data_IF_496763974417
#
_entry.id   IF_496763974417
#
_cell.length_a   1.000
_cell.length_b   1.000
_cell.length_c   1.000
_cell.angle_alpha   90.00
_cell.angle_beta   90.00
_cell.angle_gamma   90.00
#
_symmetry.space_group_name_H-M   'P 1'
#
loop_
_entity.id
_entity.type
_entity.pdbx_description
1 polymer ?
#
# COMPACT_ATOMS: atom_id res chain seq x y z
N UNK A 1 -22.77 69.48 28.55
CA UNK A 1 -21.72 69.44 27.23
C UNK A 1 -22.06 67.95 26.79
N UNK A 2 -22.91 68.04 25.65
CA UNK A 2 -22.81 66.68 25.09
C UNK A 2 -21.55 66.78 23.92
N UNK A 3 -21.10 65.46 24.11
CA UNK A 3 -20.24 65.22 23.04
C UNK A 3 -21.06 64.95 21.75
N UNK A 4 -20.54 65.51 20.73
CA UNK A 4 -21.28 65.17 19.56
C UNK A 4 -20.47 63.56 19.02
N UNK A 5 -21.63 62.39 18.96
CA UNK A 5 -21.03 61.49 18.53
C UNK A 5 -20.33 61.28 17.07
N UNK A 6 -20.68 62.15 16.05
CA UNK A 6 -20.30 63.22 14.93
C UNK A 6 -18.58 62.65 14.90
N UNK A 7 -18.15 63.29 16.21
CA UNK A 7 -16.73 63.26 16.40
C UNK A 7 -15.95 62.03 16.80
N UNK A 8 -16.74 61.02 17.15
CA UNK A 8 -16.16 59.87 17.92
C UNK A 8 -15.87 59.04 16.32
N UNK A 9 -16.40 58.88 15.04
CA UNK A 9 -16.79 58.30 13.99
C UNK A 9 -15.98 58.22 12.97
N UNK A 10 -15.12 59.59 13.08
CA UNK A 10 -14.39 60.43 12.02
C UNK A 10 -12.91 59.42 11.87
N UNK A 11 -13.50 58.31 10.88
CA UNK A 11 -12.29 57.03 10.56
C UNK A 11 -12.78 55.77 11.08
N UNK A 12 -13.77 55.24 10.88
CA UNK A 12 -14.17 54.04 11.08
C UNK A 12 -13.62 53.25 9.21
N UNK A 13 -12.72 52.75 9.27
CA UNK A 13 -12.15 52.59 7.79
C UNK A 13 -12.71 50.75 8.13
N UNK A 14 -13.40 50.37 7.65
CA UNK A 14 -13.68 48.62 7.72
C UNK A 14 -12.34 47.84 6.87
N UNK A 15 -11.22 47.45 7.94
CA UNK A 15 -10.03 47.12 7.77
C UNK A 15 -10.75 45.28 7.80
N UNK A 16 -9.75 44.73 6.20
CA UNK A 16 -10.05 43.22 6.88
C UNK A 16 -8.84 43.26 7.82
N UNK A 17 -9.52 42.43 9.42
CA UNK A 17 -8.32 41.88 10.07
C UNK A 17 -7.74 41.14 9.58
N UNK A 18 -6.62 41.74 9.74
CA UNK A 18 -5.03 41.00 9.01
C UNK A 18 -5.53 39.18 9.91
N UNK A 19 -5.12 38.48 9.40
CA UNK A 19 -4.81 36.54 9.43
C UNK A 19 -4.45 36.68 10.52
N UNK A 20 -2.86 37.42 10.75
CA UNK A 20 -2.32 37.12 12.37
C UNK A 20 -2.82 38.15 13.47
N UNK A 21 -3.80 38.45 13.35
CA UNK A 21 -4.48 39.10 14.49
C UNK A 21 -6.12 38.17 14.30
N UNK A 22 -6.52 38.12 16.26
CA UNK A 22 -7.82 37.12 16.42
C UNK A 22 -8.73 38.17 16.07
N UNK A 23 -10.40 37.67 15.40
CA UNK A 23 -11.45 38.44 15.30
C UNK A 23 -11.59 38.73 16.70
N UNK A 24 -11.75 40.30 17.27
CA UNK A 24 -12.64 40.89 18.37
C UNK A 24 -13.73 39.73 18.75
N UNK A 25 -14.02 39.69 20.28
CA UNK A 25 -15.33 38.76 20.04
C UNK A 25 -15.44 37.52 19.93
N UNK A 26 -14.29 36.45 19.01
CA UNK A 26 -14.41 34.93 18.70
C UNK A 26 -13.36 34.45 19.16
N UNK A 27 -13.68 33.10 19.36
CA UNK A 27 -12.72 32.47 20.08
C UNK A 27 -12.34 31.50 18.82
N UNK A 28 -11.16 32.22 18.74
CA UNK A 28 -9.86 32.08 17.52
C UNK A 28 -8.78 31.06 18.26
N UNK A 29 -8.21 30.28 17.57
CA UNK A 29 -6.68 29.29 18.07
C UNK A 29 -5.24 29.64 17.05
N UNK A 30 -4.26 29.94 17.63
CA UNK A 30 -3.48 30.54 16.04
C UNK A 30 -3.01 29.37 15.52
N UNK A 31 -2.62 29.12 14.24
CA UNK A 31 -2.24 28.23 13.65
C UNK A 31 -0.86 27.91 13.24
N UNK A 32 -0.15 27.02 12.55
CA UNK A 32 1.22 26.98 12.61
C UNK A 32 1.60 27.68 11.34
N UNK A 33 1.14 28.66 10.59
CA UNK A 33 1.50 29.64 9.65
C UNK A 33 1.06 31.10 10.69
N UNK A 34 0.86 30.98 11.57
CA UNK A 34 1.29 32.23 12.74
C UNK A 34 -0.16 33.33 12.58
N UNK A 35 -1.58 32.49 11.68
CA UNK A 35 -2.70 33.02 11.59
C UNK A 35 -3.69 32.88 13.03
N UNK A 36 -4.38 33.19 13.00
CA UNK A 36 -5.69 32.89 14.00
C UNK A 36 -6.84 31.61 13.07
N UNK A 37 -7.09 31.28 13.41
CA UNK A 37 -8.39 30.18 12.98
C UNK A 37 -9.18 29.85 14.43
N UNK A 38 -10.44 29.47 13.64
CA UNK A 38 -11.72 28.91 14.49
C UNK A 38 -11.41 27.44 14.99
N UNK A 39 -11.42 27.72 16.15
CA UNK A 39 -11.57 26.38 16.98
C UNK A 39 -12.50 25.05 16.83
N UNK A 40 -12.11 24.37 15.59
CA UNK A 40 -12.86 23.39 15.21
C UNK A 40 -13.92 22.25 16.65
N UNK A 41 -14.96 22.43 16.07
CA UNK A 41 -15.82 21.72 17.40
C UNK A 41 -15.45 20.19 17.12
N UNK A 42 -15.11 19.56 18.08
CA UNK A 42 -14.72 17.93 18.14
C UNK A 42 -15.70 16.91 17.60
N UNK A 43 -16.68 17.68 17.04
CA UNK A 43 -18.03 16.61 17.22
C UNK A 43 -19.01 17.14 15.49
N UNK A 44 -18.53 18.06 14.77
CA UNK A 44 -19.70 19.03 14.00
C UNK A 44 -19.14 19.12 12.66
N UNK A 45 -17.95 18.40 12.23
CA UNK A 45 -17.23 18.37 11.05
C UNK A 45 -18.10 17.05 10.17
N UNK A 46 -19.33 16.99 10.80
CA UNK A 46 -20.17 15.59 9.43
C UNK A 46 -21.27 16.01 8.98
N UNK A 47 -21.49 17.38 9.16
CA UNK A 47 -23.13 17.82 8.43
C UNK A 47 -22.69 19.19 8.37
N UNK A 48 -21.90 19.72 6.91
CA UNK A 48 -21.93 20.69 6.20
C UNK A 48 -20.79 20.99 5.31
N UNK A 49 -20.72 20.23 4.23
CA UNK A 49 -20.01 20.29 3.00
C UNK A 49 -20.93 20.08 1.94
N UNK A 50 -21.24 20.94 0.96
CA UNK A 50 -21.73 20.62 -0.31
C UNK A 50 -21.09 19.95 -1.76
N UNK A 51 -19.76 19.61 -0.93
CA UNK A 51 -18.76 19.27 -1.90
C UNK A 51 -18.83 17.63 -2.14
N UNK A 52 -19.15 17.08 -3.14
CA UNK A 52 -18.60 15.16 -2.89
C UNK A 52 -17.52 15.20 -2.80
N UNK A 53 -16.39 16.09 -3.03
CA UNK A 53 -15.04 15.82 -3.23
C UNK A 53 -14.09 15.97 -1.71
N UNK A 54 -14.74 16.69 -0.88
CA UNK A 54 -14.36 17.27 0.42
C UNK A 54 -14.70 16.14 1.77
N UNK A 55 -15.84 14.75 1.00
CA UNK A 55 -16.20 13.73 2.11
C UNK A 55 -15.15 13.29 2.71
N UNK A 56 -13.96 12.98 2.97
CA UNK A 56 -13.00 12.00 3.55
C UNK A 56 -12.04 12.96 3.75
N UNK A 57 -11.51 14.32 3.75
CA UNK A 57 -10.13 14.69 3.96
C UNK A 57 -10.33 15.53 5.37
N UNK A 58 -11.02 15.48 5.79
CA UNK A 58 -11.04 16.53 7.32
C UNK A 58 -10.89 15.71 8.63
N UNK A 59 -10.42 14.15 8.62
CA UNK A 59 -10.41 12.94 9.99
C UNK A 59 -8.85 12.91 9.82
N UNK A 60 -8.16 12.70 8.66
CA UNK A 60 -6.69 12.64 9.34
C UNK A 60 -6.09 12.76 7.78
N UNK A 61 -5.83 14.07 7.75
CA UNK A 61 -4.77 14.48 7.02
C UNK A 61 -2.64 14.66 8.07
N UNK A 62 -2.64 13.44 7.82
CA UNK A 62 -1.30 13.21 8.40
C UNK A 62 -0.12 13.19 7.26
N UNK A 63 0.23 14.25 7.03
CA UNK A 63 1.63 14.85 6.23
C UNK A 63 2.70 14.44 6.79
N UNK A 64 3.43 13.27 6.47
CA UNK A 64 4.88 13.02 6.52
C UNK A 64 5.62 12.88 7.73
N UNK A 65 5.31 13.25 8.83
CA UNK A 65 5.48 12.01 10.27
C UNK A 65 4.10 12.30 11.26
N UNK A 66 4.50 10.74 11.32
CA UNK A 66 3.54 10.75 12.60
C UNK A 66 4.33 10.96 14.12
N UNK A 67 3.66 12.01 14.12
CA UNK A 67 4.60 12.74 15.18
C UNK A 67 3.67 12.48 16.67
N UNK A 68 4.41 12.19 18.05
CA UNK A 68 3.88 12.09 19.36
C UNK A 68 2.03 12.59 19.26
N UNK A 69 2.23 13.90 18.87
CA UNK A 69 0.83 14.74 19.41
C UNK A 69 0.05 14.03 18.69
N UNK A 70 0.25 13.48 17.40
CA UNK A 70 -0.92 12.86 16.19
C UNK A 70 -1.19 12.20 16.92
N UNK A 71 -0.33 11.13 17.84
CA UNK A 71 -0.88 10.09 18.17
C UNK A 71 -1.72 9.99 19.32
N UNK A 72 -1.12 11.10 20.02
CA UNK A 72 -1.62 11.01 21.40
C UNK A 72 -3.49 11.84 21.31
N UNK A 73 -3.73 12.49 20.43
CA UNK A 73 -5.10 12.74 19.59
C UNK A 73 -5.69 12.14 19.31
N UNK A 74 -4.85 10.40 18.56
CA UNK A 74 -5.99 9.13 19.00
C UNK A 74 -6.19 8.54 19.55
N UNK A 75 -5.51 8.45 20.80
CA UNK A 75 -5.78 8.18 22.05
C UNK A 75 -6.50 8.97 22.56
N UNK A 76 -6.97 9.77 22.90
CA UNK A 76 -7.76 10.59 23.32
C UNK A 76 -9.12 10.48 22.55
N UNK A 77 -9.40 10.47 21.39
CA UNK A 77 -10.33 9.86 20.50
C UNK A 77 -10.64 8.24 20.72
N UNK A 78 -9.41 7.48 21.64
CA UNK A 78 -10.09 5.69 21.28
C UNK A 78 -10.40 5.71 22.92
N UNK A 79 -10.37 6.58 23.76
CA UNK A 79 -10.92 7.07 25.11
C UNK A 79 -12.27 7.32 25.25
N UNK A 80 -12.43 8.41 23.89
CA UNK A 80 -13.97 8.45 24.41
C UNK A 80 -14.37 7.88 23.54
N UNK A 81 -14.46 7.35 22.07
CA UNK A 81 -14.96 6.23 21.47
C UNK A 81 -14.47 5.23 20.60
N UNK A 82 -13.66 4.60 21.31
CA UNK A 82 -12.88 3.92 20.33
C UNK A 82 -13.75 2.94 19.36
N UNK A 83 -14.75 1.91 19.49
CA UNK A 83 -15.54 1.83 19.01
C UNK A 83 -15.79 2.36 17.32
N UNK A 84 -16.62 3.26 17.62
CA UNK A 84 -16.32 4.04 16.36
C UNK A 84 -15.39 4.82 15.45
N UNK A 85 -13.86 4.66 16.20
CA UNK A 85 -12.53 5.07 15.65
C UNK A 85 -12.28 3.99 14.52
N UNK A 86 -12.71 2.71 15.05
CA UNK A 86 -12.66 1.21 14.35
C UNK A 86 -13.21 1.21 13.22
N UNK A 87 -14.41 1.88 13.29
CA UNK A 87 -15.86 1.92 12.77
C UNK A 87 -15.31 2.64 11.33
N UNK A 88 -14.54 3.57 11.40
CA UNK A 88 -14.43 4.48 10.66
C UNK A 88 -12.93 4.26 9.73
N UNK A 89 -12.07 4.12 10.56
CA UNK A 89 -10.71 2.90 10.24
C UNK A 89 -10.99 2.14 9.08
N UNK A 90 -11.72 1.24 9.53
CA UNK A 90 -12.33 -0.23 8.46
C UNK A 90 -12.78 0.62 7.10
N UNK A 91 -13.49 1.49 7.54
CA UNK A 91 -14.46 2.05 6.33
C UNK A 91 -13.37 2.56 5.30
N UNK A 92 -12.46 3.74 5.90
CA UNK A 92 -11.38 4.12 4.92
C UNK A 92 -10.64 2.86 4.73
N UNK A 93 -9.65 1.86 5.24
CA UNK A 93 -9.55 1.03 4.81
C UNK A 93 -9.93 0.19 3.71
N UNK A 94 -11.24 0.17 3.76
CA UNK A 94 -12.19 -0.62 2.96
C UNK A 94 -12.24 -0.07 1.43
N UNK A 95 -12.54 1.14 1.63
CA UNK A 95 -13.35 2.38 0.41
C UNK A 95 -12.22 2.35 -0.57
N UNK A 96 -10.88 2.67 -0.02
CA UNK A 96 -9.71 3.02 -0.99
C UNK A 96 -10.02 3.87 -1.48
N UNK A 97 -10.50 5.32 -0.49
CA UNK A 97 -10.63 6.73 -1.31
C UNK A 97 -9.44 7.49 -0.38
N UNK A 98 -8.44 6.92 0.36
CA UNK A 98 -6.94 7.23 1.35
C UNK A 98 -5.54 7.20 -0.01
N UNK A 99 -5.58 8.28 -0.33
CA UNK A 99 -4.34 8.04 -1.50
C UNK A 99 -2.98 7.34 -0.90
N UNK A 100 -2.82 7.32 0.99
CA UNK A 100 -2.16 6.54 1.40
C UNK A 100 -2.80 5.92 2.91
N UNK A 101 -2.86 4.53 2.55
CA UNK A 101 -3.61 3.89 4.00
C UNK A 101 -3.01 3.77 5.24
N UNK A 102 -1.40 4.44 5.17
CA UNK A 102 -0.86 4.22 6.36
C UNK A 102 -1.01 4.77 7.64
N UNK A 103 -1.29 5.79 7.32
CA UNK A 103 -2.23 6.19 8.80
C UNK A 103 -3.78 5.42 9.37
N UNK A 104 -4.56 4.89 8.48
CA UNK A 104 -5.42 3.84 8.86
C UNK A 104 -4.93 2.67 9.67
N UNK A 105 -3.55 2.36 9.09
CA UNK A 105 -3.05 0.99 9.65
C UNK A 105 -2.45 1.26 10.92
N UNK A 106 -1.87 2.30 11.01
CA UNK A 106 -1.33 2.65 12.35
C UNK A 106 -2.57 3.28 13.20
N UNK A 107 -3.69 3.62 13.08
CA UNK A 107 -4.69 4.13 13.65
C UNK A 107 -5.58 2.93 14.24
N UNK A 108 -5.46 1.45 13.65
CA UNK A 108 -6.16 0.15 13.59
C UNK A 108 -5.24 -0.59 15.00
N UNK A 109 -3.55 0.00 14.09
CA UNK A 109 -3.04 -1.00 15.26
C UNK A 109 -2.56 -0.37 16.81
N UNK A 110 -2.98 1.36 17.01
CA UNK A 110 -3.37 1.79 18.73
C UNK A 110 -4.03 1.53 18.94
N UNK A 111 -5.68 1.10 18.25
CA UNK A 111 -6.81 0.40 18.56
C UNK A 111 -6.49 -0.86 19.13
N UNK A 112 -5.75 -1.46 18.24
CA UNK A 112 -5.34 -2.88 18.88
C UNK A 112 -4.69 -3.17 20.19
N UNK A 113 -4.04 -1.85 20.23
CA UNK A 113 -2.87 -2.01 21.36
C UNK A 113 -2.82 -0.92 22.53
N UNK A 114 -3.87 0.21 22.73
CA UNK A 114 -4.37 0.84 23.59
C UNK A 114 -5.41 1.12 23.87
N UNK A 115 -6.27 0.52 23.16
CA UNK A 115 -8.24 0.99 23.29
C UNK A 115 -8.34 0.23 24.59
N UNK A 116 -9.81 0.61 24.96
CA UNK A 116 -10.03 -0.81 26.21
C UNK A 116 -10.66 -1.44 25.18
N UNK A 117 -10.89 -2.60 26.14
CA UNK A 117 -10.84 -3.89 26.13
C UNK A 117 -12.16 -4.38 24.63
N UNK A 118 -13.06 -3.57 24.49
CA UNK A 118 -13.92 -4.00 23.67
C UNK A 118 -13.30 -3.02 22.04
N UNK A 119 -12.98 -2.28 22.31
CA UNK A 119 -12.10 -1.72 21.60
C UNK A 119 -10.43 -2.13 20.78
N UNK A 120 -10.35 -3.13 21.42
CA UNK A 120 -8.75 -3.99 21.67
C UNK A 120 -9.45 -5.17 20.67
N UNK A 121 -10.49 -5.68 20.78
CA UNK A 121 -11.00 -6.85 20.72
C UNK A 121 -12.00 -6.74 19.04
N UNK A 122 -12.22 -5.46 18.95
CA UNK A 122 -12.85 -4.86 17.42
C UNK A 122 -12.05 -4.71 16.85
N UNK A 123 -11.00 -4.16 16.99
CA UNK A 123 -9.20 -3.97 16.54
C UNK A 123 -8.93 -4.83 15.13
N UNK A 124 -8.74 -6.34 16.55
CA UNK A 124 -7.95 -6.97 15.75
C UNK A 124 -9.15 -8.19 15.18
N UNK A 125 -10.30 -8.07 15.37
CA UNK A 125 -11.03 -8.79 14.59
C UNK A 125 -11.63 -7.95 13.00
N UNK A 126 -10.83 -6.85 12.78
CA UNK A 126 -11.04 -5.86 11.79
C UNK A 126 -9.96 -6.64 10.68
N UNK A 127 -8.71 -6.65 11.21
CA UNK A 127 -7.30 -7.34 10.85
C UNK A 127 -7.41 -7.87 9.27
N UNK A 128 -8.16 -9.22 9.55
CA UNK A 128 -8.30 -10.11 8.01
C UNK A 128 -8.68 -9.42 7.13
N UNK A 129 -9.87 -8.57 7.37
CA UNK A 129 -10.98 -7.84 6.39
C UNK A 129 -10.14 -6.46 5.79
N UNK A 130 -9.84 -5.60 6.92
CA UNK A 130 -9.40 -4.60 6.82
C UNK A 130 -8.14 -4.22 5.73
N UNK A 131 -7.25 -5.17 6.34
CA UNK A 131 -5.78 -5.35 6.09
C UNK A 131 -5.81 -6.12 4.59
N UNK A 132 -5.92 -5.62 3.29
CA UNK A 132 -6.40 -6.97 2.11
C UNK A 132 -4.72 -7.02 1.52
N UNK A 133 -3.76 -6.28 1.40
CA UNK A 133 -2.45 -6.97 1.04
C UNK A 133 -1.31 -7.47 2.53
N UNK A 134 -0.11 -7.83 1.34
CA UNK A 134 1.25 -8.08 2.51
C UNK A 134 1.78 -6.82 3.05
N UNK A 135 1.53 -5.89 2.21
CA UNK A 135 2.18 -4.54 2.77
C UNK A 135 1.75 -4.21 3.61
N UNK A 136 0.02 -4.08 4.03
CA UNK A 136 -0.78 -3.26 4.38
C UNK A 136 -0.70 -4.29 6.01
N UNK A 137 -0.12 -5.57 6.19
CA UNK A 137 -0.23 -6.45 7.24
C UNK A 137 1.21 -5.86 7.80
N UNK A 138 1.93 -6.04 6.56
CA UNK A 138 3.55 -6.00 7.68
C UNK A 138 3.76 -4.70 8.40
N UNK A 139 3.33 -3.56 7.36
CA UNK A 139 3.12 -2.17 8.33
C UNK A 139 2.72 -2.37 9.73
N UNK A 140 1.13 -2.99 9.68
CA UNK A 140 0.36 -3.45 11.26
C UNK A 140 1.24 -3.89 12.19
N UNK A 141 1.99 -5.05 11.59
CA UNK A 141 2.91 -6.30 12.23
C UNK A 141 4.01 -4.94 12.69
N UNK A 142 4.58 -4.41 12.05
CA UNK A 142 5.66 -3.19 12.37
C UNK A 142 4.64 -2.26 13.60
N UNK A 143 4.44 -1.67 13.35
CA UNK A 143 3.99 -0.40 14.19
C UNK A 143 3.28 -1.02 15.52
N UNK A 144 2.54 -2.39 15.35
CA UNK A 144 1.46 -3.01 16.66
C UNK A 144 2.75 -3.76 17.66
N UNK A 145 4.46 -4.23 16.52
CA UNK A 145 5.31 -4.43 17.60
C UNK A 145 5.75 -3.67 18.43
N UNK A 146 5.71 -2.41 17.83
CA UNK A 146 6.48 -1.15 18.53
C UNK A 146 5.36 -0.82 19.79
N UNK A 147 4.12 -1.52 20.07
CA UNK A 147 3.40 -0.84 21.08
C UNK A 147 2.92 -1.45 22.05
N UNK A 148 2.95 -3.10 21.74
CA UNK A 148 2.01 -4.61 22.33
C UNK A 148 3.05 -5.88 21.98
N UNK A 149 3.03 -6.26 23.15
CA UNK A 149 3.49 -7.80 23.05
C UNK A 149 2.87 -8.84 21.93
N UNK A 150 3.30 -10.12 21.64
CA UNK A 150 2.57 -10.68 20.63
C UNK A 150 1.21 -11.84 21.60
N UNK A 151 -0.05 -11.52 22.53
CA UNK A 151 -0.52 -12.47 23.09
C UNK A 151 -1.56 -12.90 22.12
N UNK A 152 -2.51 -14.12 22.58
CA UNK A 152 -3.49 -14.54 21.69
C UNK A 152 -4.51 -13.93 21.04
N UNK A 153 -4.95 -13.17 21.21
CA UNK A 153 -5.69 -11.70 20.28
C UNK A 153 -5.00 -11.48 19.15
N UNK A 154 -3.84 -11.09 19.18
CA UNK A 154 -2.52 -10.94 18.08
C UNK A 154 -2.83 -11.44 17.20
N UNK A 155 -2.10 -12.57 17.82
CA UNK A 155 -2.10 -14.10 17.18
C UNK A 155 -2.91 -14.76 16.18
N UNK A 156 -4.17 -14.77 16.94
CA UNK A 156 -5.60 -14.87 16.64
C UNK A 156 -5.37 -14.42 15.52
N UNK A 157 -5.97 -12.65 15.35
CA UNK A 157 -6.01 -11.84 14.16
C UNK A 157 -5.39 -12.17 13.09
N UNK A 158 -3.68 -11.85 13.39
CA UNK A 158 -2.75 -12.38 12.12
C UNK A 158 -3.13 -13.70 11.57
N UNK A 159 -3.19 -14.74 12.16
CA UNK A 159 -3.53 -15.99 11.71
C UNK A 159 -4.76 -16.08 10.72
N UNK A 160 -5.91 -15.80 11.61
CA UNK A 160 -7.22 -15.57 10.20
C UNK A 160 -6.99 -14.73 9.35
N UNK A 161 -5.97 -13.65 9.00
CA UNK A 161 -5.40 -13.00 8.39
C UNK A 161 -4.81 -14.00 7.06
N UNK A 162 -4.22 -14.94 7.50
CA UNK A 162 -3.58 -15.76 6.66
C UNK A 162 -4.55 -17.18 5.80
N UNK A 163 -5.44 -17.64 6.95
CA UNK A 163 -6.67 -19.11 6.75
C UNK A 163 -7.21 -18.11 5.86
N UNK A 164 -8.46 -17.37 5.72
CA UNK A 164 -9.35 -16.63 5.20
C UNK A 164 -8.97 -16.23 3.70
N UNK A 165 -7.73 -16.50 3.43
CA UNK A 165 -7.20 -16.43 2.27
C UNK A 165 -7.43 -17.55 0.80
N UNK A 166 -7.80 -17.26 0.13
CA UNK A 166 -7.73 -18.02 -1.32
C UNK A 166 -6.07 -18.55 -1.53
N UNK A 167 -6.43 -19.79 -1.94
CA UNK A 167 -4.50 -20.36 -2.01
C UNK A 167 -3.88 -19.18 -3.23
N UNK A 168 -4.44 -18.60 -4.47
CA UNK A 168 -4.28 -18.04 -5.79
C UNK A 168 -4.02 -17.05 -4.82
N UNK A 169 -4.45 -16.13 -4.06
CA UNK A 169 -4.18 -14.80 -3.48
C UNK A 169 -3.27 -14.87 -2.55
N UNK A 170 -3.11 -15.74 -1.81
CA UNK A 170 -2.34 -16.01 -0.86
C UNK A 170 -0.64 -16.21 -0.76
N UNK A 171 -0.79 -17.31 -2.49
CA UNK A 171 0.46 -17.05 -3.31
C UNK A 171 0.66 -16.11 -3.43
N UNK A 172 -0.06 -15.26 -4.51
CA UNK A 172 0.24 -13.93 -4.87
C UNK A 172 1.09 -12.98 -3.54
N UNK A 173 0.14 -12.86 -2.54
CA UNK A 173 0.68 -12.09 -1.42
C UNK A 173 2.52 -12.50 -1.09
N UNK A 174 2.21 -13.91 -0.54
CA UNK A 174 3.78 -14.48 -0.63
C UNK A 174 5.19 -14.12 -1.60
N UNK A 175 4.60 -14.48 -3.06
CA UNK A 175 5.29 -13.83 -3.73
C UNK A 175 6.03 -12.54 -4.00
N UNK A 176 4.85 -11.45 -3.76
CA UNK A 176 4.95 -10.18 -4.88
C UNK A 176 5.41 -9.50 -3.31
N UNK A 177 5.32 -9.92 -1.81
CA UNK A 177 5.05 -9.10 -0.57
C UNK A 177 5.96 -9.74 0.40
N UNK A 178 7.09 -10.23 -0.20
CA UNK A 178 8.69 -10.67 0.73
C UNK A 178 8.48 -9.99 2.00
N UNK A 179 8.63 -9.06 1.85
CA UNK A 179 9.18 -8.20 3.44
C UNK A 179 8.83 -6.99 3.23
N UNK A 180 8.45 -6.05 3.77
CA UNK A 180 8.41 -4.48 4.02
C UNK A 180 8.50 -3.70 5.65
N UNK A 181 8.88 -2.67 5.59
CA UNK A 181 9.31 -2.15 6.60
C UNK A 181 10.13 -2.94 7.97
N UNK A 182 11.04 -3.90 7.24
CA UNK A 182 12.18 -4.72 8.66
C UNK A 182 11.29 -5.77 8.93
N UNK A 183 10.42 -6.45 8.37
CA UNK A 183 9.35 -7.42 8.34
C UNK A 183 9.50 -8.18 7.38
N UNK A 184 9.53 -9.78 7.22
CA UNK A 184 8.84 -10.43 6.75
C UNK A 184 7.70 -11.50 6.38
N UNK A 185 7.14 -12.01 5.76
CA UNK A 185 6.21 -12.82 5.85
C UNK A 185 6.58 -13.93 6.49
N UNK A 186 8.17 -14.32 6.08
CA UNK A 186 8.60 -15.52 7.14
C UNK A 186 8.09 -15.47 8.52
N UNK A 187 8.73 -14.28 8.83
CA UNK A 187 8.95 -13.17 10.41
C UNK A 187 7.48 -13.94 11.20
N UNK A 188 6.33 -13.19 10.55
CA UNK A 188 4.99 -13.24 10.65
C UNK A 188 4.40 -14.46 10.96
N UNK A 189 4.89 -15.43 10.13
CA UNK A 189 4.36 -17.02 9.92
C UNK A 189 4.81 -17.34 11.64
N UNK A 190 6.13 -17.47 11.06
CA UNK A 190 6.69 -17.90 12.50
C UNK A 190 6.18 -17.48 13.86
N UNK A 191 6.05 -16.25 13.83
CA UNK A 191 5.72 -15.68 15.24
C UNK A 191 4.01 -15.93 15.41
N UNK A 192 3.22 -15.93 14.06
CA UNK A 192 1.78 -16.14 14.22
C UNK A 192 1.38 -17.76 14.65
N UNK A 193 2.34 -18.34 13.77
CA UNK A 193 2.13 -19.90 14.07
C UNK A 193 0.71 -20.42 13.38
N UNK A 194 0.20 -20.29 12.29
CA UNK A 194 -0.55 -20.73 11.79
C UNK A 194 -0.93 -21.91 11.36
N UNK A 195 -1.89 -22.72 11.80
CA UNK A 195 -2.39 -23.92 11.49
C UNK A 195 -3.10 -24.28 9.91
N UNK A 196 -2.53 -24.52 9.30
CA UNK A 196 -2.83 -24.44 7.73
C UNK A 196 -4.99 -25.14 7.83
N UNK A 197 -5.73 -25.04 6.45
CA UNK A 197 -7.00 -25.65 6.30
C UNK A 197 -6.67 -26.54 5.55
N UNK A 198 -5.72 -26.63 4.41
CA UNK A 198 -5.48 -27.27 3.59
C UNK A 198 -4.07 -27.84 3.27
N UNK A 199 -3.64 -28.81 2.63
CA UNK A 199 -2.34 -29.57 1.91
C UNK A 199 -1.79 -28.45 1.40
N UNK A 200 -2.20 -27.74 0.03
CA UNK A 200 -2.05 -26.53 -0.30
C UNK A 200 -1.31 -25.47 0.40
N UNK A 201 -2.33 -24.90 1.64
CA UNK A 201 -2.41 -24.17 2.45
C UNK A 201 -0.54 -24.25 3.24
N UNK A 202 -0.42 -25.36 3.54
CA UNK A 202 0.44 -26.02 4.34
C UNK A 202 1.34 -26.08 3.54
N UNK A 203 1.66 -26.49 2.38
CA UNK A 203 2.43 -26.21 1.36
C UNK A 203 3.28 -24.85 1.28
N UNK A 204 2.43 -23.95 1.03
CA UNK A 204 2.59 -21.94 1.31
C UNK A 204 3.29 -22.10 2.45
N UNK A 205 2.66 -22.24 3.10
CA UNK A 205 3.17 -21.80 4.47
C UNK A 205 4.71 -22.26 4.72
N UNK A 206 5.08 -23.92 4.48
CA UNK A 206 6.18 -24.45 4.59
C UNK A 206 7.15 -23.54 4.03
N UNK A 207 7.01 -23.30 2.36
CA UNK A 207 7.72 -22.63 1.51
C UNK A 207 8.43 -21.70 1.94
N UNK A 208 7.38 -20.44 2.66
CA UNK A 208 7.92 -19.27 2.77
C UNK A 208 8.85 -19.29 4.45
N UNK A 209 7.82 -20.27 5.29
CA UNK A 209 8.90 -20.33 6.39
C UNK A 209 9.76 -21.36 6.26
N UNK A 210 10.52 -21.22 5.00
CA UNK A 210 11.40 -22.33 4.85
C UNK A 210 11.75 -23.37 6.03
N UNK A 211 10.82 -24.32 5.96
CA UNK A 211 10.73 -25.75 6.44
C UNK A 211 11.15 -26.81 5.27
N UNK A 212 11.83 -28.01 5.48
CA UNK A 212 12.30 -29.03 4.24
C UNK A 212 11.56 -29.49 3.62
N UNK A 213 10.24 -29.18 3.98
CA UNK A 213 9.07 -29.66 2.92
C UNK A 213 9.07 -28.90 1.45
N UNK A 214 9.68 -27.81 1.07
CA UNK A 214 9.98 -27.13 -0.46
C UNK A 214 10.20 -27.56 -1.55
N UNK A 215 10.93 -29.34 -1.61
CA UNK A 215 11.38 -29.45 -2.57
C UNK A 215 10.58 -29.53 -3.69
N UNK A 216 9.02 -29.46 -4.15
CA UNK A 216 8.00 -29.42 -5.10
C UNK A 216 8.46 -27.73 -5.74
N UNK A 217 8.71 -26.99 -5.19
CA UNK A 217 8.74 -25.86 -5.50
C UNK A 217 9.75 -25.63 -6.33
N UNK A 218 10.85 -26.73 -6.63
CA UNK A 218 12.20 -27.03 -7.36
C UNK A 218 11.93 -27.99 -8.71
N UNK A 219 10.64 -28.68 -8.57
CA UNK A 219 10.56 -30.12 -9.07
C UNK A 219 10.75 -29.20 -10.48
N UNK A 220 10.95 -30.48 -11.49
CA UNK A 220 10.88 -30.26 -13.18
C UNK A 220 10.06 -29.73 -13.43
N UNK A 221 9.08 -29.94 -12.71
CA UNK A 221 7.19 -30.07 -13.27
C UNK A 221 6.76 -29.73 -12.32
N UNK A 222 5.36 -28.57 -12.81
CA UNK A 222 4.74 -27.76 -12.33
C UNK A 222 3.72 -28.69 -11.25
N UNK A 223 3.43 -28.64 -9.92
CA UNK A 223 2.44 -29.52 -9.72
C UNK A 223 0.92 -30.03 -9.49
N UNK A 224 0.42 -29.04 -10.95
CA UNK A 224 -0.81 -29.37 -11.03
C UNK A 224 -1.76 -28.13 -10.06
N UNK A 225 -1.66 -27.56 -8.98
CA UNK A 225 -2.77 -26.71 -8.50
C UNK A 225 -2.30 -25.16 -8.74
N UNK A 226 -3.26 -24.55 -9.53
CA UNK A 226 -2.79 -23.14 -9.41
C UNK A 226 -1.82 -21.96 -8.87
N UNK A 227 -2.37 -22.56 -7.56
CA UNK A 227 -1.65 -21.69 -6.49
C UNK A 227 0.29 -22.07 -6.39
N UNK A 228 0.08 -23.38 -6.34
CA UNK A 228 1.59 -24.13 -5.99
C UNK A 228 1.98 -23.94 -7.31
N UNK A 229 1.71 -23.73 -8.52
CA UNK A 229 2.41 -23.88 -9.99
C UNK A 229 2.86 -22.58 -9.56
N UNK A 230 1.98 -21.13 -9.70
CA UNK A 230 2.52 -19.66 -9.37
C UNK A 230 3.58 -19.87 -8.64
N UNK A 231 3.47 -20.57 -7.76
CA UNK A 231 4.93 -20.10 -6.53
C UNK A 231 6.11 -21.29 -6.74
N UNK A 232 6.07 -21.89 -7.74
CA UNK A 232 6.89 -23.21 -8.33
C UNK A 232 7.46 -22.02 -9.58
N UNK A 233 5.95 -21.07 -10.61
CA UNK A 233 7.03 -20.81 -11.47
C UNK A 233 8.02 -19.44 -10.92
N UNK A 234 7.26 -18.81 -9.98
CA UNK A 234 7.94 -17.60 -9.39
C UNK A 234 9.68 -18.45 -8.81
N UNK A 235 9.47 -19.06 -8.01
CA UNK A 235 11.08 -19.94 -7.65
C UNK A 235 11.74 -20.35 -9.15
N UNK A 236 11.26 -21.40 -10.43
CA UNK A 236 12.15 -21.17 -11.28
C UNK A 236 12.62 -19.85 -12.08
N UNK A 237 11.87 -18.86 -12.04
CA UNK A 237 12.13 -17.77 -12.45
C UNK A 237 12.97 -17.15 -11.68
N UNK A 238 13.13 -17.03 -10.23
CA UNK A 238 14.33 -16.50 -9.43
C UNK A 238 15.26 -17.40 -9.68
N UNK A 239 15.38 -18.27 -10.06
CA UNK A 239 16.74 -18.98 -10.06
C UNK A 239 17.24 -19.00 -10.99
N UNK A 240 16.72 -18.50 -12.52
CA UNK A 240 17.08 -17.96 -13.67
C UNK A 240 18.71 -17.12 -13.76
N UNK A 241 19.80 -17.47 -13.82
CA UNK A 241 20.92 -15.99 -13.97
C UNK A 241 20.90 -15.44 -14.85
N UNK A 242 20.72 -14.20 -14.81
CA UNK A 242 21.35 -13.63 -15.88
C UNK A 242 22.75 -13.22 -15.64
N UNK A 243 23.64 -13.04 -16.50
CA UNK A 243 25.00 -12.67 -16.26
C UNK A 243 25.63 -11.25 -16.95
N UNK A 244 26.71 -10.42 -16.59
CA UNK A 244 26.72 -9.92 -17.49
C UNK A 244 27.74 -9.89 -18.49
N UNK A 245 27.15 -9.73 -19.88
CA UNK A 245 27.97 -9.70 -20.90
C UNK A 245 29.53 -9.15 -20.83
N UNK A 246 30.21 -9.20 -20.25
CA UNK A 246 31.48 -8.54 -20.25
C UNK A 246 32.55 -9.68 -19.94
N UNK A 247 32.83 -9.93 -20.95
CA UNK A 247 34.18 -10.91 -22.06
C UNK A 247 35.25 -9.64 -22.21
N UNK A 248 36.52 -10.72 -22.46
CA UNK A 248 37.51 -10.27 -22.83
C UNK A 248 37.80 -10.42 -24.44
N UNK A 249 36.68 -11.75 -24.59
CA UNK A 249 36.81 -12.14 -26.09
C UNK A 249 35.49 -11.92 -27.03
N UNK A 250 35.29 -11.92 -27.96
CA UNK A 250 34.21 -11.77 -28.49
C UNK A 250 33.48 -13.15 -28.85
N UNK A 251 33.81 -14.01 -28.51
CA UNK A 251 33.53 -16.04 -28.64
C UNK A 251 32.79 -15.65 -27.36
N UNK A 252 33.49 -15.45 -26.30
CA UNK A 252 32.65 -15.58 -24.95
C UNK A 252 32.34 -14.56 -24.73
N UNK A 253 31.45 -13.35 -25.73
CA UNK A 253 30.84 -12.46 -25.48
C UNK A 253 29.02 -13.18 -25.75
N UNK A 254 29.47 -14.01 -26.96
CA UNK A 254 28.67 -14.16 -27.85
C UNK A 254 27.48 -15.41 -26.95
N UNK A 255 28.99 -16.14 -26.29
CA UNK A 255 27.97 -17.06 -25.57
C UNK A 255 27.47 -16.78 -24.34
N UNK A 256 27.40 -15.66 -23.79
CA UNK A 256 26.74 -15.09 -22.89
C UNK A 256 25.63 -14.38 -23.13
N UNK A 257 26.11 -13.81 -24.25
CA UNK A 257 24.39 -13.19 -25.01
C UNK A 257 23.62 -14.19 -24.73
N UNK A 258 24.23 -15.66 -25.72
CA UNK A 258 22.99 -16.49 -25.64
C UNK A 258 22.38 -16.99 -24.76
N UNK A 259 23.57 -17.43 -24.21
CA UNK A 259 23.00 -17.81 -22.42
C UNK A 259 21.84 -17.11 -22.08
N UNK A 260 22.01 -15.57 -22.10
CA UNK A 260 20.91 -14.57 -21.17
C UNK A 260 19.85 -14.60 -22.36
N UNK A 261 20.00 -14.84 -23.45
CA UNK A 261 18.82 -15.15 -24.22
C UNK A 261 18.05 -16.09 -24.23
N UNK A 262 18.39 -17.26 -23.84
CA UNK A 262 18.06 -18.58 -23.70
C UNK A 262 17.36 -18.40 -22.00
N UNK A 263 17.41 -17.61 -21.00
CA UNK A 263 17.28 -17.35 -20.18
C UNK A 263 16.21 -15.91 -19.71
N UNK A 264 15.96 -15.30 -21.01
CA UNK A 264 15.00 -14.48 -21.15
C UNK A 264 14.20 -14.91 -21.66
N UNK A 265 14.14 -15.51 -22.92
CA UNK A 265 13.17 -16.25 -23.39
C UNK A 265 12.13 -17.38 -22.05
N UNK A 266 12.63 -18.17 -21.67
CA UNK A 266 12.29 -18.99 -20.19
C UNK A 266 11.41 -18.27 -19.55
N UNK A 267 12.04 -17.39 -19.36
CA UNK A 267 11.84 -15.86 -18.35
C UNK A 267 10.02 -15.57 -18.70
N UNK A 268 9.85 -15.02 -20.37
CA UNK A 268 8.48 -14.76 -21.00
C UNK A 268 7.83 -15.45 -21.03
N UNK A 269 8.25 -16.69 -21.24
CA UNK A 269 7.05 -18.19 -21.04
C UNK A 269 6.82 -17.95 -19.76
N UNK A 270 7.77 -17.87 -18.40
CA UNK A 270 7.07 -17.73 -17.51
C UNK A 270 5.81 -16.87 -16.96
N UNK A 271 6.67 -15.50 -17.38
CA UNK A 271 5.66 -14.79 -16.83
C UNK A 271 3.96 -14.67 -18.01
N UNK A 272 4.10 -15.23 -19.40
CA UNK A 272 3.19 -15.37 -20.06
C UNK A 272 2.16 -16.61 -19.64
N UNK A 273 2.40 -17.37 -18.83
CA UNK A 273 1.85 -18.67 -19.03
C UNK A 273 1.15 -18.32 -17.40
N UNK A 274 2.33 -17.93 -16.52
CA UNK A 274 1.53 -18.02 -14.80
C UNK A 274 1.30 -16.98 -14.41
N UNK A 275 1.33 -15.48 -15.17
CA UNK A 275 1.04 -14.53 -14.91
C UNK A 275 2.02 -13.70 -13.70
N UNK A 276 3.18 -14.17 -14.05
CA UNK A 276 4.36 -13.91 -12.92
C UNK A 276 4.63 -11.84 -12.89
N UNK A 277 4.36 -11.40 -11.09
CA UNK A 277 4.98 -10.05 -11.04
C UNK A 277 6.13 -9.94 -11.25
N UNK A 278 6.63 -8.28 -11.69
CA UNK A 278 7.79 -7.78 -11.57
C UNK A 278 8.27 -8.24 -10.34
N UNK A 279 8.33 -8.56 -8.94
CA UNK A 279 8.37 -8.66 -7.99
C UNK A 279 8.72 -10.02 -7.83
N UNK A 280 8.80 -11.30 -8.57
CA UNK A 280 8.64 -12.60 -8.42
C UNK A 280 10.42 -13.11 -9.90
N UNK A 281 10.87 -11.74 -10.43
CA UNK A 281 11.79 -12.47 -11.29
C UNK A 281 13.06 -11.64 -10.56
N UNK A 282 14.49 -11.92 -11.29
CA UNK A 282 15.58 -11.63 -11.07
C UNK A 282 15.48 -9.78 -11.18
N UNK A 283 16.42 -9.24 -10.50
CA UNK A 283 17.05 -7.97 -10.80
C UNK A 283 17.04 -7.80 -12.06
N UNK A 284 18.39 -8.43 -12.56
CA UNK A 284 18.43 -8.15 -13.60
C UNK A 284 18.17 -8.28 -14.72
N UNK A 285 17.45 -9.17 -14.88
CA UNK A 285 16.30 -9.36 -15.66
C UNK A 285 15.03 -8.35 -16.57
N UNK A 286 15.24 -7.39 -14.93
CA UNK A 286 14.39 -6.13 -14.99
C UNK A 286 15.01 -4.72 -15.83
N UNK A 287 16.57 -5.67 -16.72
CA UNK A 287 17.13 -4.45 -17.87
C UNK A 287 16.69 -4.63 -19.13
N UNK A 288 16.05 -5.86 -19.34
CA UNK A 288 15.61 -6.60 -20.51
C UNK A 288 14.30 -6.21 -21.09
N UNK A 289 14.10 -5.65 -22.13
CA UNK A 289 13.09 -4.93 -23.14
C UNK A 289 11.69 -6.04 -23.18
N UNK A 290 12.06 -7.12 -23.68
CA UNK A 290 11.33 -8.26 -23.25
C UNK A 290 10.60 -8.55 -22.21
N UNK A 291 11.37 -8.57 -21.28
CA UNK A 291 10.42 -9.24 -20.06
C UNK A 291 9.86 -7.88 -19.59
N UNK A 292 9.66 -6.68 -20.02
CA UNK A 292 9.03 -5.48 -19.28
C UNK A 292 7.72 -5.93 -20.60
N UNK A 293 8.37 -5.95 -21.76
CA UNK A 293 6.72 -6.13 -22.64
C UNK A 293 6.08 -7.24 -22.09
N UNK A 294 6.56 -8.29 -21.62
CA UNK A 294 5.48 -9.37 -21.32
C UNK A 294 4.94 -9.41 -20.37
N UNK A 295 5.65 -8.34 -19.26
CA UNK A 295 5.01 -8.14 -18.03
C UNK A 295 3.29 -6.69 -18.28
N UNK A 296 4.36 -6.01 -19.19
CA UNK A 296 3.31 -4.94 -19.77
C UNK A 296 1.67 -5.80 -20.10
N UNK A 297 1.83 -6.74 -20.60
CA UNK A 297 0.22 -7.49 -20.89
C UNK A 297 -0.22 -7.14 -20.09
N UNK A 298 0.18 -7.83 -18.78
CA UNK A 298 -1.19 -8.02 -17.60
C UNK A 298 -0.83 -7.39 -16.21
N UNK A 299 0.19 -6.41 -16.90
CA UNK A 299 0.36 -5.48 -15.43
C UNK A 299 -0.61 -4.18 -15.24
N UNK A 300 -0.73 -4.07 -13.95
CA UNK A 300 -2.20 -3.43 -13.11
C UNK A 300 -1.71 -1.78 -13.23
N UNK A 301 -2.73 -1.34 -13.86
CA UNK A 301 -2.77 0.16 -13.78
C UNK A 301 -1.58 1.03 -13.05
N UNK A 302 -1.62 0.82 -11.74
CA UNK A 302 -1.19 1.84 -10.94
C UNK A 302 0.37 1.17 -10.87
N UNK A 303 0.84 -0.07 -10.68
CA UNK A 303 2.16 -0.77 -11.74
C UNK A 303 2.79 0.08 -12.80
N UNK A 304 1.90 -0.28 -13.59
CA UNK A 304 2.13 0.28 -15.22
C UNK A 304 2.83 2.09 -14.89
N UNK A 305 1.69 2.72 -13.95
CA UNK A 305 2.22 4.47 -14.28
C UNK A 305 3.61 4.42 -13.35
N UNK A 306 3.69 3.64 -12.50
CA UNK A 306 5.34 4.03 -11.39
C UNK A 306 6.40 3.40 -12.32
N UNK A 307 6.13 2.80 -13.53
CA UNK A 307 7.30 1.87 -14.18
C UNK A 307 7.32 2.40 -15.62
N UNK A 308 6.66 4.21 -15.68
CA UNK A 308 6.97 4.58 -17.68
C UNK A 308 8.87 4.98 -17.19
N UNK A 309 9.15 5.43 -16.30
CA UNK A 309 9.97 6.12 -16.53
C UNK A 309 11.45 4.34 -16.66
N UNK A 310 11.26 3.43 -16.17
CA UNK A 310 11.98 2.43 -16.57
C UNK A 310 11.84 1.81 -17.98
N UNK A 311 10.33 1.76 -18.58
CA UNK A 311 10.69 1.22 -19.47
C UNK A 311 10.53 1.98 -20.92
N UNK A 312 10.90 3.84 -20.06
CA UNK A 312 11.13 4.39 -21.21
C UNK A 312 13.21 4.06 -21.40
N UNK A 313 13.48 3.75 -20.08
CA UNK A 313 14.78 4.03 -19.78
C UNK A 313 15.25 2.78 -20.94
N UNK A 314 14.72 1.23 -20.69
CA UNK A 314 15.17 0.37 -21.17
C UNK A 314 14.75 0.56 -22.76
N UNK A 315 14.14 1.37 -23.33
CA UNK A 315 13.57 1.33 -24.65
C UNK A 315 12.59 0.75 -25.26
N UNK A 316 12.01 0.09 -24.14
CA UNK A 316 10.43 -0.11 -24.70
C UNK A 316 9.91 0.40 -24.69
N UNK A 317 9.14 1.55 -24.23
CA UNK A 317 8.06 2.99 -24.78
C UNK A 317 9.20 3.45 -25.69
N UNK A 318 9.20 3.54 -27.04
CA UNK A 318 9.64 4.43 -27.99
C UNK A 318 8.85 5.20 -28.58
N UNK A 319 8.66 5.93 -29.75
CA UNK A 319 7.77 7.15 -30.40
C UNK A 319 7.48 5.61 -31.42
N UNK A 320 5.60 5.22 -31.27
CA UNK A 320 4.61 5.14 -32.51
C UNK A 320 5.59 3.71 -32.21
N UNK A 321 6.06 3.27 -30.76
CA UNK A 321 5.86 1.46 -30.59
C UNK A 321 4.64 1.10 -30.25
N UNK A 322 4.32 -0.56 -30.04
CA UNK A 322 2.85 -0.70 -30.09
C UNK A 322 2.87 -0.53 -27.97
N UNK A 323 4.18 -1.12 -27.65
CA UNK A 323 4.09 -0.89 -26.43
C UNK A 323 3.52 0.86 -25.82
N UNK A 324 4.41 1.64 -26.46
CA UNK A 324 3.45 3.00 -26.52
C UNK A 324 2.35 3.15 -26.50
N UNK A 325 1.68 2.26 -27.67
CA UNK A 325 0.14 2.64 -28.24
C UNK A 325 -0.66 2.15 -27.38
N UNK A 326 -0.02 0.90 -26.40
CA UNK A 326 -1.05 0.10 -25.60
C UNK A 326 -0.97 1.02 -24.01
N UNK A 327 0.09 1.72 -23.54
CA UNK A 327 0.09 2.25 -22.82
C UNK A 327 -1.06 3.66 -22.34
N UNK A 328 -0.74 4.07 -23.77
CA UNK A 328 -1.96 5.48 -23.76
C UNK A 328 -3.00 4.76 -23.69
N UNK A 329 -3.31 4.01 -24.66
CA UNK A 329 -5.13 3.32 -24.61
C UNK A 329 -5.40 2.99 -23.05
N UNK A 330 -4.63 2.49 -22.75
CA UNK A 330 -4.82 2.35 -21.34
C UNK A 330 -5.00 3.16 -20.12
N UNK A 331 -4.06 4.60 -20.38
CA UNK A 331 -4.21 5.42 -19.53
C UNK A 331 -5.59 6.74 -20.18
N UNK A 332 -5.72 6.21 -21.31
CA UNK A 332 -6.73 7.24 -22.17
C UNK A 332 -8.35 6.27 -21.69
N UNK A 333 -8.61 5.36 -21.34
CA UNK A 333 -10.17 4.34 -21.24
C UNK A 333 -10.37 4.71 -19.37
N UNK A 334 -10.97 5.47 -19.22
CA UNK A 334 -11.80 6.16 -18.19
C UNK A 334 -12.81 5.38 -17.73
N UNK A 335 -13.51 4.17 -18.43
CA UNK A 335 -13.84 3.24 -17.73
C UNK A 335 -12.65 2.26 -16.81
N UNK A 336 -11.53 1.81 -17.03
CA UNK A 336 -10.66 1.46 -15.93
C UNK A 336 -9.83 1.87 -15.17
N UNK A 337 -9.87 3.38 -15.38
CA UNK A 337 -9.59 4.19 -14.04
C UNK A 337 -10.74 4.50 -13.18
N UNK A 338 -11.98 4.36 -13.18
CA UNK A 338 -12.98 4.73 -12.24
C UNK A 338 -13.05 3.04 -11.57
N UNK A 339 -12.60 2.31 -12.39
CA UNK A 339 -12.93 0.66 -11.71
C UNK A 339 -11.44 0.48 -10.66
N UNK A 340 -10.35 0.66 -10.86
CA UNK A 340 -9.18 0.19 -10.06
C UNK A 340 -8.96 1.13 -8.95
N UNK A 341 -9.94 2.11 -8.63
CA UNK A 341 -9.47 3.11 -7.31
C UNK A 341 -7.98 3.81 -7.44
N UNK A 342 -7.57 4.17 -9.06
CA UNK A 342 -6.80 5.00 -8.95
C UNK A 342 -7.14 6.31 -8.64
N UNK A 343 -6.16 7.18 -7.37
CA UNK A 343 -6.64 8.65 -6.99
C UNK A 343 -5.93 9.25 -7.85
N UNK A 344 -6.71 10.39 -7.70
CA UNK A 344 -6.32 11.57 -8.75
C UNK A 344 -5.17 12.06 -8.44
N UNK A 345 -4.84 12.25 -7.76
CA UNK A 345 -3.40 12.44 -7.00
C UNK A 345 -2.47 11.62 -8.08
N UNK A 346 -2.51 10.42 -8.10
CA UNK A 346 -1.65 9.30 -8.68
C UNK A 346 -1.52 9.68 -10.65
N UNK A 347 -2.63 9.98 -11.21
CA UNK A 347 -2.88 10.45 -12.28
C UNK A 347 -2.94 12.18 -12.81
N UNK A 348 -2.07 12.97 -12.88
CA UNK A 348 -2.71 14.46 -13.28
C UNK A 348 -3.43 13.76 -14.50
N UNK A 349 -4.77 14.75 -14.61
CA UNK A 349 -5.83 14.45 -15.48
C UNK A 349 -4.85 15.67 -16.25
N UNK A 350 -4.90 15.59 -17.76
CA UNK A 350 -4.83 16.95 -18.46
C UNK A 350 -5.63 17.75 -18.34
#
# INVERSE_FOLDING_TARGET
MKKNIKAALAGLNATETSQSLPIPGRDMVANNAGGFVFKTRRVEAAREVPDPRLRGRHLLRFEKKLTAENANKVLLLLQKDGLKVVAKTVEMLTSGRAPKPDTAIFVLALAAAKGDDATRKAALAAVPSALKTGTQLLKFVDTVNGLRGWGRGLKKAIQLWFKERKAETLALQLVKYKQREGWSMKDVLRLAKPVPADDVQGKLFGWTAKKDNAAWAKAPVAPGDKALDFVWAAEQASGLRLVAENADTAEAKAILAEANQASVKKLVDLIVTYRLPREALPTEALNRAEVWEALLQEMPMTAMIRNLGTMSKIGLLKPLSDAEKLVAGRLTDAARLRGRKSTPSRCCRP
#
